data_IF_146563725397
#
_entry.id   IF_146563725397
#
_cell.length_a   1.000
_cell.length_b   1.000
_cell.length_c   1.000
_cell.angle_alpha   90.00
_cell.angle_beta   90.00
_cell.angle_gamma   90.00
#
_symmetry.space_group_name_H-M   'P 1'
#
loop_
_entity.id
_entity.type
_entity.pdbx_description
1 polymer ?
#
# COMPACT_ATOMS: atom_id res chain seq x y z
N UNK A 1 8.87 -2.18 5.82
CA UNK A 1 7.62 -1.86 4.69
C UNK A 1 6.17 -2.45 5.13
N UNK A 2 5.15 -1.93 4.77
CA UNK A 2 3.96 -2.07 5.24
C UNK A 2 2.95 -3.37 4.27
N UNK A 3 2.13 -3.88 4.81
CA UNK A 3 1.46 -4.54 4.19
C UNK A 3 -0.03 -4.40 4.83
N UNK A 4 -0.64 -4.38 4.25
CA UNK A 4 -2.51 -4.25 4.26
C UNK A 4 -3.20 -4.49 3.62
N UNK A 5 -4.24 -5.69 3.45
CA UNK A 5 -5.70 -5.35 2.61
C UNK A 5 -7.08 -4.83 3.12
N UNK A 6 -6.64 -3.97 3.73
CA UNK A 6 -8.39 -2.98 4.12
C UNK A 6 -9.01 -4.27 5.21
N UNK A 7 -10.27 -4.15 4.61
CA UNK A 7 -11.46 -4.37 5.71
C UNK A 7 -11.80 -5.52 5.03
N UNK A 8 -11.51 -6.52 4.17
CA UNK A 8 -11.77 -8.13 3.54
C UNK A 8 -11.19 -8.90 3.61
N UNK A 9 -12.28 -9.73 4.07
CA UNK A 9 -11.65 -11.19 4.56
C UNK A 9 -11.23 -11.95 3.29
N UNK A 10 -9.92 -12.32 3.21
CA UNK A 10 -10.08 -13.40 1.93
C UNK A 10 -9.92 -14.65 2.04
N UNK A 11 -10.30 -15.66 0.81
CA UNK A 11 -10.83 -16.62 0.91
C UNK A 11 -9.27 -18.04 1.31
N UNK A 12 -8.33 -17.30 1.43
CA UNK A 12 -7.30 -18.20 1.98
C UNK A 12 -6.04 -17.17 2.87
N UNK A 13 -6.37 -16.84 4.02
CA UNK A 13 -5.31 -16.01 4.17
C UNK A 13 -4.06 -16.36 4.46
N UNK A 14 -3.76 -17.28 5.05
CA UNK A 14 -2.68 -18.35 4.90
C UNK A 14 -1.67 -18.61 3.88
N UNK A 15 -2.33 -18.88 2.97
CA UNK A 15 -1.57 -18.81 1.69
C UNK A 15 -1.06 -17.45 1.36
N UNK A 16 -1.87 -16.36 1.62
CA UNK A 16 -1.36 -15.01 1.15
C UNK A 16 -0.48 -14.68 1.88
N UNK A 17 -0.42 -15.34 2.92
CA UNK A 17 0.79 -14.63 4.11
C UNK A 17 1.75 -15.39 3.54
N UNK A 18 1.62 -16.46 3.51
CA UNK A 18 3.24 -17.01 3.11
C UNK A 18 3.68 -16.51 2.44
N UNK A 19 3.11 -16.55 0.80
CA UNK A 19 3.71 -15.59 -0.26
C UNK A 19 3.87 -14.27 0.16
N UNK A 20 3.55 -13.66 0.53
CA UNK A 20 3.96 -11.85 1.38
C UNK A 20 5.40 -12.83 2.29
N UNK A 21 5.61 -13.63 3.30
CA UNK A 21 6.50 -13.49 4.19
C UNK A 21 8.03 -13.66 3.07
N UNK A 22 7.12 -15.20 2.21
CA UNK A 22 8.48 -15.30 1.24
C UNK A 22 9.11 -14.28 0.54
N UNK A 23 8.10 -13.48 -0.14
CA UNK A 23 8.46 -12.34 -0.81
C UNK A 23 9.20 -11.67 -0.49
N UNK A 24 8.98 -11.00 1.00
CA UNK A 24 9.59 -10.24 1.57
C UNK A 24 11.04 -10.79 2.08
N UNK A 25 11.70 -12.18 2.47
CA UNK A 25 12.85 -12.62 2.38
C UNK A 25 13.98 -12.43 1.11
N UNK A 26 12.92 -13.13 0.10
CA UNK A 26 13.67 -12.87 -1.41
C UNK A 26 14.06 -11.45 -1.51
N UNK A 27 13.34 -10.37 -1.51
CA UNK A 27 13.40 -9.03 -1.20
C UNK A 27 14.60 -8.54 -0.36
N UNK A 28 14.96 -9.30 0.23
CA UNK A 28 15.51 -9.10 1.80
C UNK A 28 15.34 -8.08 2.56
N UNK A 29 13.81 -8.18 2.76
CA UNK A 29 13.02 -7.14 3.60
C UNK A 29 12.33 -7.72 4.84
N UNK A 30 12.24 -6.51 5.38
CA UNK A 30 11.20 -7.24 7.04
C UNK A 30 9.85 -6.27 6.94
N UNK A 31 8.66 -6.89 7.27
CA UNK A 31 7.57 -6.34 6.89
C UNK A 31 6.96 -5.98 8.31
N UNK A 32 5.96 -5.14 7.83
CA UNK A 32 4.34 -4.68 9.19
C UNK A 32 3.49 -5.17 8.47
N UNK A 33 2.83 -5.85 9.15
CA UNK A 33 1.81 -6.85 8.31
C UNK A 33 0.18 -6.43 9.33
N UNK A 34 -0.61 -5.86 8.50
CA UNK A 34 -1.69 -5.38 9.49
C UNK A 34 -2.68 -6.49 9.41
N UNK A 35 -3.01 -7.24 10.39
CA UNK A 35 -3.82 -8.53 10.55
C UNK A 35 -5.23 -8.06 10.34
N UNK A 36 -6.05 -6.88 10.71
CA UNK A 36 -6.93 -6.46 10.09
C UNK A 36 -8.17 -7.74 9.39
N UNK A 37 -9.29 -7.39 8.87
CA UNK A 37 -9.88 -8.16 8.63
C UNK A 37 -9.33 -9.44 7.51
N UNK A 38 -8.76 -8.92 6.93
CA UNK A 38 -7.72 -9.67 5.85
C UNK A 38 -7.21 -10.86 6.70
N UNK A 39 -7.26 -11.39 7.82
CA UNK A 39 -6.89 -12.87 8.77
C UNK A 39 -5.12 -12.75 8.44
N UNK A 40 -4.78 -12.08 8.37
CA UNK A 40 -3.42 -12.15 8.69
C UNK A 40 -2.58 -11.96 9.72
N UNK A 41 -3.30 -12.94 10.56
CA UNK A 41 -2.80 -12.44 11.93
C UNK A 41 -2.28 -13.95 12.19
N UNK A 42 -2.87 -14.84 11.57
CA UNK A 42 -1.82 -16.86 11.60
C UNK A 42 -0.53 -17.07 11.63
N UNK A 43 0.44 -17.70 11.89
CA UNK A 43 1.24 -18.14 11.45
C UNK A 43 2.53 -17.98 12.56
N UNK A 44 3.64 -18.89 12.38
CA UNK A 44 4.77 -19.03 12.88
C UNK A 44 5.64 -17.70 12.61
N UNK A 45 6.15 -17.62 14.12
CA UNK A 45 6.66 -16.61 14.41
C UNK A 45 8.34 -16.43 13.62
N UNK A 46 8.32 -15.40 12.97
CA UNK A 46 9.31 -14.52 12.00
C UNK A 46 9.62 -13.44 12.27
N UNK A 47 11.28 -13.57 12.36
CA UNK A 47 11.74 -12.18 12.75
C UNK A 47 11.87 -10.94 11.94
N UNK A 48 11.79 -11.37 10.52
CA UNK A 48 11.50 -10.42 9.66
C UNK A 48 9.47 -10.01 9.77
N UNK A 49 8.81 -10.17 10.03
CA UNK A 49 7.32 -9.92 9.83
C UNK A 49 6.83 -9.77 11.64
N UNK A 50 6.72 -8.53 11.64
CA UNK A 50 5.59 -7.60 12.28
C UNK A 50 4.34 -7.94 12.38
N UNK A 51 3.65 -8.97 12.66
CA UNK A 51 1.84 -8.64 12.63
C UNK A 51 1.31 -7.63 13.90
N UNK A 52 0.89 -6.20 13.31
CA UNK A 52 -0.15 -5.71 14.37
C UNK A 52 -1.60 -5.32 13.94
N UNK A 53 -2.56 -5.01 14.58
CA UNK A 53 -3.76 -4.58 14.67
C UNK A 53 -4.09 -2.93 13.40
N UNK A 54 -4.93 -2.48 14.07
CA UNK A 54 -5.15 -1.25 13.77
C UNK A 54 -4.45 0.12 13.61
N UNK A 55 -3.73 0.91 13.14
CA UNK A 55 -2.80 1.68 13.56
C UNK A 55 -2.89 2.96 12.20
N UNK A 56 -2.89 4.11 13.17
CA UNK A 56 -3.29 5.48 12.00
C UNK A 56 -1.95 5.42 10.42
N UNK A 57 -2.39 5.11 9.66
CA UNK A 57 -1.43 5.28 8.76
C UNK A 57 -0.33 6.63 8.41
N UNK A 58 -1.34 7.85 8.91
CA UNK A 58 -0.57 9.11 9.05
C UNK A 58 1.00 9.18 9.81
N UNK A 59 0.90 8.06 10.86
CA UNK A 59 2.16 7.57 11.75
C UNK A 59 2.90 6.88 11.41
N UNK A 60 2.15 5.81 11.02
CA UNK A 60 3.22 4.21 10.28
C UNK A 60 3.82 4.81 8.58
N UNK A 61 3.06 5.14 7.81
CA UNK A 61 2.91 4.98 6.40
C UNK A 61 4.67 5.89 6.47
N UNK A 62 4.77 7.05 6.89
CA UNK A 62 6.05 7.77 6.95
C UNK A 62 7.47 6.82 7.22
N UNK A 63 7.50 6.23 8.04
CA UNK A 63 8.43 5.07 8.28
C UNK A 63 8.47 4.29 7.82
N UNK A 64 7.85 3.85 6.19
CA UNK A 64 7.88 2.29 5.57
C UNK A 64 9.14 2.86 4.10
N UNK A 65 9.78 1.99 4.23
CA UNK A 65 10.17 1.80 3.17
C UNK A 65 9.50 1.73 1.90
N UNK A 66 8.00 0.73 1.37
CA UNK A 66 7.28 0.95 0.44
C UNK A 66 6.10 0.46 1.30
N UNK A 67 4.89 0.42 0.36
CA UNK A 67 3.44 -0.03 0.86
C UNK A 67 3.17 -0.80 0.00
N UNK A 68 2.47 -2.04 0.68
CA UNK A 68 1.64 -2.94 -0.33
C UNK A 68 0.10 -2.87 0.17
N UNK A 69 -0.72 -2.51 -0.49
CA UNK A 69 -1.42 -2.22 -0.24
C UNK A 69 -3.04 -2.89 -1.38
N UNK A 70 -4.32 -2.84 -0.82
CA UNK A 70 -5.15 -3.14 -1.84
C UNK A 70 -5.69 -2.04 -2.73
N UNK A 71 -5.31 -0.80 -2.82
CA UNK A 71 -5.41 0.19 -3.46
C UNK A 71 -7.14 1.06 -3.51
N UNK A 72 -7.61 0.86 -2.35
CA UNK A 72 -8.32 1.90 -1.61
C UNK A 72 -8.19 2.55 -2.02
N UNK A 73 -9.37 3.90 -2.33
CA UNK A 73 -8.80 5.51 -2.13
C UNK A 73 -8.51 6.04 -0.99
N UNK A 74 -9.02 5.60 -0.08
CA UNK A 74 -8.54 6.05 1.34
C UNK A 74 -6.62 5.65 1.79
N UNK A 75 -6.78 4.74 1.57
CA UNK A 75 -5.31 4.12 1.55
C UNK A 75 -4.57 4.69 0.62
N UNK A 76 -4.71 4.86 -0.73
CA UNK A 76 -3.91 5.00 -1.37
C UNK A 76 -3.53 6.47 -1.30
N UNK A 77 -4.43 7.46 -0.88
CA UNK A 77 -4.61 8.72 -0.44
C UNK A 77 -3.41 9.03 0.77
N UNK A 78 -3.30 8.41 1.90
CA UNK A 78 -2.70 7.73 3.11
C UNK A 78 -1.45 8.01 2.11
N UNK A 79 -1.05 7.02 1.22
CA UNK A 79 0.33 6.23 0.74
C UNK A 79 1.29 7.69 -0.13
N UNK A 80 0.11 8.02 -0.74
CA UNK A 80 0.59 9.17 -1.21
C UNK A 80 1.05 10.98 -0.87
N UNK A 81 0.17 11.44 0.64
CA UNK A 81 0.34 11.79 1.67
C UNK A 81 1.81 11.75 2.57
N UNK A 82 2.01 10.18 2.21
CA UNK A 82 3.29 10.08 3.07
C UNK A 82 4.46 9.87 2.28
N UNK A 83 3.96 9.95 0.98
CA UNK A 83 5.48 10.04 0.44
C UNK A 83 6.24 8.80 0.26
N UNK A 84 5.46 7.57 -0.02
CA UNK A 84 5.92 6.16 0.06
C UNK A 84 5.43 5.67 -1.35
N UNK A 85 6.71 4.98 -1.89
CA UNK A 85 6.10 4.44 -3.28
C UNK A 85 5.52 2.89 -3.07
N UNK A 86 4.63 2.92 -3.41
CA UNK A 86 3.21 1.77 -3.17
C UNK A 86 3.25 0.76 -4.76
N UNK A 87 3.65 -0.73 -3.85
CA UNK A 87 2.65 -1.85 -4.83
C UNK A 87 1.72 -2.28 -4.57
N UNK A 88 0.76 -2.14 -5.06
CA UNK A 88 -0.99 -2.02 -5.18
C UNK A 88 -1.08 -4.13 -5.78
N UNK A 89 -2.11 -4.36 -4.99
CA UNK A 89 -2.71 -5.18 -4.72
C UNK A 89 -4.24 -5.26 -4.76
N UNK A 90 -4.78 -4.83 -5.87
CA UNK A 90 -6.14 -4.68 -6.69
C UNK A 90 -7.01 -6.24 -6.61
N UNK A 91 -8.18 -6.15 -5.68
CA UNK A 91 -9.14 -7.42 -5.77
C UNK A 91 -10.00 -7.08 -6.91
N UNK A 92 -11.04 -5.58 -6.54
CA UNK A 92 -12.41 -5.73 -7.45
C UNK A 92 -12.81 -3.80 -6.79
N UNK A 93 -13.76 -3.36 -7.49
CA UNK A 93 -14.34 -1.86 -7.64
C UNK A 93 -13.29 -0.76 -8.24
N UNK A 94 -13.58 -0.17 -7.26
CA UNK A 94 -12.21 1.25 -8.00
C UNK A 94 -10.41 0.89 -7.77
N UNK A 95 -10.46 -0.33 -7.04
CA UNK A 95 -9.17 -0.54 -6.98
C UNK A 95 -8.36 -0.67 -7.54
N UNK A 96 -8.54 -1.23 -9.10
CA UNK A 96 -8.22 -1.33 -10.38
C UNK A 96 -7.58 0.00 -10.63
N UNK A 97 -8.35 1.03 -10.85
CA UNK A 97 -8.22 2.05 -11.30
C UNK A 97 -7.10 3.15 -10.44
N UNK A 98 -7.71 3.05 -9.08
CA UNK A 98 -6.43 3.42 -8.61
C UNK A 98 -4.60 2.92 -8.40
N UNK A 99 -4.64 1.70 -8.62
CA UNK A 99 -3.38 0.58 -8.57
C UNK A 99 -2.53 1.46 -10.32
N UNK A 100 -3.62 1.17 -11.22
CA UNK A 100 -2.94 1.63 -13.03
C UNK A 100 -3.08 3.44 -12.27
N UNK A 101 -3.45 4.21 -11.69
CA UNK A 101 -3.26 5.75 -11.41
C UNK A 101 -1.46 5.66 -11.01
N UNK A 102 -1.17 4.79 -9.96
CA UNK A 102 -0.27 4.75 -8.81
C UNK A 102 0.99 4.30 -10.22
N UNK A 103 0.79 3.53 -10.92
CA UNK A 103 1.96 3.40 -11.99
C UNK A 103 2.22 4.42 -12.73
N UNK A 104 0.79 5.19 -13.29
CA UNK A 104 0.90 6.18 -14.26
C UNK A 104 1.57 7.60 -13.48
N UNK A 105 1.09 7.89 -12.26
CA UNK A 105 2.00 9.06 -11.70
C UNK A 105 3.52 8.55 -11.03
N UNK A 106 4.18 7.44 -11.53
CA UNK A 106 4.96 6.55 -11.11
C UNK A 106 5.75 6.54 -9.69
N UNK A 107 4.61 6.23 -9.46
CA UNK A 107 4.61 6.24 -7.29
C UNK A 107 5.00 4.67 -7.26
N UNK A 108 4.17 3.94 -8.31
CA UNK A 108 4.52 2.29 -8.33
C UNK A 108 5.09 1.44 -9.28
N UNK A 109 6.36 0.62 -9.39
CA UNK A 109 6.75 -0.26 -10.14
C UNK A 109 5.70 -1.00 -10.87
N UNK A 110 4.58 -1.44 -10.16
CA UNK A 110 3.72 -2.07 -11.16
C UNK A 110 2.80 -2.52 -9.78
N UNK A 111 1.39 -3.28 -10.41
CA UNK A 111 0.33 -4.12 -9.68
C UNK A 111 0.59 -5.31 -10.10
N UNK A 112 -0.08 -5.94 -8.71
CA UNK A 112 -0.46 -7.62 -8.66
C UNK A 112 -1.75 -7.44 -8.02
N UNK A 113 -2.85 -7.94 -8.99
CA UNK A 113 -3.85 -8.45 -9.14
C UNK A 113 -3.98 -9.90 -7.83
N UNK A 114 -4.36 -9.63 -6.59
CA UNK A 114 -4.46 -10.01 -5.83
C UNK A 114 -4.92 -12.43 -6.08
N UNK A 115 -5.42 -12.11 -6.77
CA UNK A 115 -5.98 -13.07 -8.19
C UNK A 115 -4.46 -13.98 -8.43
N UNK A 116 -3.88 -13.05 -8.86
CA UNK A 116 -2.18 -13.15 -9.86
C UNK A 116 -1.18 -12.96 -9.03
N UNK A 117 -1.67 -13.32 -7.33
CA UNK A 117 -0.87 -13.06 -6.36
C UNK A 117 0.74 -14.35 -6.41
N UNK A 118 1.48 -14.17 -6.58
CA UNK A 118 2.89 -15.12 -6.58
C UNK A 118 4.03 -14.34 -5.79
N UNK A 119 4.61 -15.21 -5.63
CA UNK A 119 6.03 -14.82 -4.76
C UNK A 119 6.94 -14.39 -5.25
N UNK A 120 7.31 -14.24 -6.65
CA UNK A 120 8.01 -14.10 -7.62
C UNK A 120 7.71 -12.64 -8.14
N UNK A 121 6.41 -12.71 -8.42
CA UNK A 121 5.62 -11.19 -8.82
C UNK A 121 5.75 -10.18 -7.62
N UNK A 122 5.22 -10.75 -6.75
CA UNK A 122 5.68 -9.51 -5.15
C UNK A 122 7.01 -9.18 -5.31
N UNK A 123 7.82 -10.34 -4.90
CA UNK A 123 9.62 -10.12 -4.53
C UNK A 123 10.31 -9.12 -5.72
N UNK A 124 9.52 -9.43 -6.79
CA UNK A 124 10.27 -8.41 -7.92
C UNK A 124 10.05 -6.63 -8.07
N UNK A 125 8.61 -6.60 -7.47
CA UNK A 125 7.93 -5.21 -7.49
C UNK A 125 8.16 -4.57 -6.27
N UNK A 126 8.65 -5.38 -5.22
CA UNK A 126 8.87 -5.03 -3.38
C UNK A 126 10.71 -4.39 -4.21
N UNK A 127 11.24 -5.45 -4.67
CA UNK A 127 12.14 -5.14 -4.91
C UNK A 127 12.86 -4.10 -6.57
N UNK A 128 11.82 -3.61 -6.76
CA UNK A 128 12.11 -2.35 -7.64
C UNK A 128 11.35 -1.16 -6.67
N UNK A 129 10.41 -1.45 -6.27
CA UNK A 129 9.93 -0.36 -5.46
C UNK A 129 11.20 -0.15 -4.64
N UNK A 130 11.66 -0.68 -3.70
CA UNK A 130 12.70 -0.11 -2.77
C UNK A 130 14.15 0.05 -3.00
N UNK A 131 14.58 -0.73 -4.21
CA UNK A 131 15.94 0.00 -4.81
C UNK A 131 15.96 0.54 -5.81
N UNK A 132 14.99 0.78 -6.81
CA UNK A 132 15.56 1.75 -7.91
C UNK A 132 14.14 3.14 -7.03
N UNK A 133 15.15 3.99 -6.75
CA UNK A 133 14.95 5.69 -6.01
C UNK A 133 14.39 6.29 -7.01
N UNK A 134 13.84 6.22 -8.75
CA UNK A 134 13.22 6.89 -8.97
C UNK A 134 11.26 6.80 -8.09
N UNK A 135 10.78 6.04 -7.85
CA UNK A 135 9.90 5.88 -6.95
C UNK A 135 9.83 6.29 -5.77
N UNK A 136 10.68 6.60 -4.84
CA UNK A 136 10.78 7.14 -4.13
C UNK A 136 10.99 8.60 -3.99
N UNK A 137 11.61 9.35 -5.14
CA UNK A 137 11.80 10.29 -5.24
C UNK A 137 10.37 10.96 -6.36
N UNK A 138 9.61 10.38 -6.84
CA UNK A 138 8.36 10.74 -7.06
C UNK A 138 7.20 10.63 -6.18
N UNK A 139 7.38 9.89 -5.30
CA UNK A 139 6.34 9.84 -4.14
C UNK A 139 6.43 10.75 -3.31
N UNK A 140 8.25 11.34 -3.42
CA UNK A 140 7.91 12.43 -2.09
C UNK A 140 7.78 14.16 -3.29
N UNK A 141 7.73 13.93 -4.66
CA UNK A 141 7.59 15.12 -5.28
C UNK A 141 5.82 14.96 -5.00
N UNK A 142 4.96 13.79 -5.09
CA UNK A 142 3.52 13.74 -5.45
C UNK A 142 3.16 14.19 -3.75
N UNK A 143 3.70 13.68 -2.54
CA UNK A 143 3.66 14.32 -1.27
C UNK A 143 3.30 15.56 -1.25
N UNK A 144 4.30 16.46 -1.66
CA UNK A 144 4.20 17.95 -1.63
C UNK A 144 3.26 18.75 -2.14
N UNK A 145 2.89 17.96 -3.51
CA UNK A 145 1.18 18.71 -3.94
C UNK A 145 -0.24 18.21 -3.00
N UNK A 146 0.14 17.21 -2.81
CA UNK A 146 -0.94 16.40 -2.51
C UNK A 146 -1.15 17.03 -0.93
N UNK A 147 -0.16 17.57 -0.14
CA UNK A 147 -0.01 17.87 1.01
C UNK A 147 -1.00 19.33 0.87
N UNK A 148 -0.36 20.10 -0.25
CA UNK A 148 -0.94 21.25 -0.27
C UNK A 148 -2.13 22.00 -0.82
N UNK A 149 -2.86 20.42 -1.21
CA UNK A 149 -4.26 20.65 -1.62
C UNK A 149 -4.86 20.72 -0.12
N UNK A 150 -6.10 22.48 -0.65
CA UNK A 150 -6.97 21.83 0.41
C UNK A 150 -8.46 21.95 0.00
N UNK A 151 -8.79 20.13 -0.15
CA UNK A 151 -10.09 19.72 -0.64
C UNK A 151 -11.29 20.38 0.08
N UNK A 152 -11.15 20.48 1.57
CA UNK A 152 -12.23 20.45 2.48
C UNK A 152 -12.67 21.93 2.26
N UNK A 153 -11.71 22.87 2.65
CA UNK A 153 -11.43 23.87 2.65
C UNK A 153 -12.61 24.65 1.45
N UNK A 154 -11.74 23.83 0.08
CA UNK A 154 -12.71 24.47 -1.42
C UNK A 154 -14.33 24.14 -1.23
N UNK A 155 -14.64 22.59 -0.98
CA UNK A 155 -16.01 22.50 -0.67
C UNK A 155 -16.70 23.31 0.61
N UNK A 156 -16.23 23.26 1.48
CA UNK A 156 -16.43 24.49 2.88
C UNK A 156 -17.41 25.69 1.94
N UNK A 157 -15.84 26.40 1.07
CA UNK A 157 -16.36 27.86 -0.04
C UNK A 157 -17.14 27.63 -0.70
N UNK A 158 -17.36 26.81 -1.17
CA UNK A 158 -18.70 26.40 -2.16
C UNK A 158 -20.00 26.06 -1.62
N UNK A 159 -20.21 25.79 -0.32
CA UNK A 159 -21.47 25.28 0.18
C UNK A 159 -22.49 26.54 -0.08
N UNK A 160 -22.05 27.50 0.36
CA UNK A 160 -22.72 29.21 0.65
C UNK A 160 -23.30 29.44 -1.09
N UNK A 161 -22.82 29.03 -2.16
CA UNK A 161 -23.09 29.05 -3.23
C UNK A 161 -24.17 28.09 -3.65
N UNK A 162 -24.94 26.99 -3.02
CA UNK A 162 -24.99 25.84 -3.27
C UNK A 162 -27.00 26.21 -2.70
N UNK A 163 -27.13 26.95 -1.90
CA UNK A 163 -28.40 27.59 -1.19
C UNK A 163 -28.56 28.87 -1.53
#
# INVERSE_FOLDING_TARGET
MYVGLGSRSLPDPDAALSVVRESLRRAGLRGIVQSGWAGLDGGEADDRILTIGEVPHEWLFPHMAALVHHCGAGTTAAGLRAGVPTVGLPVLADQPFWASRLVEVGVSPGAVPLRHLSTDRLADALTAATRDGRYRRRAEELQRIVRAEDGAGRVAEALPSLV
#
